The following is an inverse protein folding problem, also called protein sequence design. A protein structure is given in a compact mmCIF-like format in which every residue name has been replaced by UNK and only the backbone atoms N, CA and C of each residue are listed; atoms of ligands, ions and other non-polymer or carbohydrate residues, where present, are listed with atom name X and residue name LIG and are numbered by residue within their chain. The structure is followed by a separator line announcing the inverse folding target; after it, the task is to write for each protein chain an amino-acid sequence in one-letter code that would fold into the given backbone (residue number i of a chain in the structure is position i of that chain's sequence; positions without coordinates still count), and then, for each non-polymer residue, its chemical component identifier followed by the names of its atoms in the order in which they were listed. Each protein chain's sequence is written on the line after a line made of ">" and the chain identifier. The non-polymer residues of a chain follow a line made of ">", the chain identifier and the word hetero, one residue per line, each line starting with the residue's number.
data_IF_699865775515
#
_entry.id   IF_699865775515
#
_cell.length_a   1.000
_cell.length_b   1.000
_cell.length_c   1.000
_cell.angle_alpha   90.00
_cell.angle_beta   90.00
_cell.angle_gamma   90.00
#
_symmetry.space_group_name_H-M   'P 1'
#
loop_
_entity.id
_entity.type
_entity.pdbx_description
1 polymer ?
#
# COMPACT_ATOMS: atom_id res chain seq x y z
N UNK A 1 -16.78 -23.85 -28.98
CA UNK A 1 -16.19 -22.43 -28.81
C UNK A 1 -16.66 -22.15 -27.79
N UNK A 2 -15.90 -22.35 -26.12
CA UNK A 2 -16.87 -21.31 -25.02
C UNK A 2 -16.06 -20.35 -25.37
N UNK A 3 -17.07 -19.07 -25.87
CA UNK A 3 -16.77 -17.77 -25.84
C UNK A 3 -16.43 -17.37 -24.32
N UNK A 4 -15.08 -17.02 -24.17
CA UNK A 4 -14.40 -16.55 -22.70
C UNK A 4 -14.78 -15.15 -22.32
N UNK A 5 -16.59 -15.03 -22.09
CA UNK A 5 -16.72 -13.85 -21.72
C UNK A 5 -15.49 -12.86 -20.79
N UNK A 6 -15.45 -11.73 -21.03
CA UNK A 6 -14.24 -11.21 -20.33
C UNK A 6 -15.01 -10.99 -18.68
N UNK A 7 -14.22 -12.05 -17.84
CA UNK A 7 -14.90 -12.12 -16.68
C UNK A 7 -15.25 -10.35 -15.78
N UNK A 8 -15.95 -10.07 -15.34
CA UNK A 8 -16.25 -8.25 -14.56
C UNK A 8 -15.11 -8.29 -13.82
N UNK A 9 -14.80 -6.94 -13.98
CA UNK A 9 -14.03 -6.47 -12.94
C UNK A 9 -14.80 -5.77 -12.15
N UNK A 10 -15.54 -6.62 -11.54
CA UNK A 10 -16.06 -6.35 -10.27
C UNK A 10 -15.95 -7.27 -9.05
N UNK A 11 -16.36 -6.75 -7.60
CA UNK A 11 -15.44 -7.34 -6.62
C UNK A 11 -16.76 -8.30 -6.51
N UNK A 12 -16.60 -9.62 -5.95
CA UNK A 12 -17.48 -10.47 -5.45
C UNK A 12 -18.77 -9.96 -4.18
N UNK A 13 -19.89 -10.13 -4.55
CA UNK A 13 -20.89 -9.79 -3.41
C UNK A 13 -20.37 -10.31 -1.99
N UNK A 14 -19.34 -11.45 -1.80
CA UNK A 14 -19.03 -11.65 -0.58
C UNK A 14 -18.19 -10.95 0.19
N UNK A 15 -17.13 -10.36 -1.23
CA UNK A 15 -15.83 -9.22 -0.77
C UNK A 15 -16.12 -7.96 -0.35
N UNK A 16 -17.69 -7.87 -0.78
CA UNK A 16 -18.36 -6.35 -0.79
C UNK A 16 -19.01 -6.65 0.71
N UNK A 17 -19.50 -7.53 1.20
CA UNK A 17 -20.19 -7.88 2.54
C UNK A 17 -19.06 -7.45 3.58
N UNK A 18 -17.74 -8.35 3.42
CA UNK A 18 -16.24 -8.25 3.93
C UNK A 18 -16.29 -6.53 4.77
N UNK A 19 -15.96 -5.98 3.56
CA UNK A 19 -15.43 -4.45 3.36
C UNK A 19 -16.36 -4.05 4.33
N UNK A 20 -17.69 -4.09 4.29
CA UNK A 20 -19.43 -3.66 5.15
C UNK A 20 -19.07 -4.18 6.51
N UNK A 21 -18.84 -5.36 7.16
CA UNK A 21 -18.70 -6.05 8.23
C UNK A 21 -17.15 -5.33 9.05
N UNK A 22 -15.86 -4.87 8.13
CA UNK A 22 -14.88 -4.37 8.27
C UNK A 22 -14.76 -2.90 8.74
N UNK A 23 -15.87 -2.38 8.46
CA UNK A 23 -15.99 -0.62 8.39
C UNK A 23 -17.25 -0.25 10.02
N UNK A 24 -17.83 -1.72 9.96
CA UNK A 24 -18.80 -1.51 11.45
C UNK A 24 -18.15 -1.84 12.45
N UNK A 25 -17.05 -2.77 12.49
CA UNK A 25 -16.24 -3.13 13.51
C UNK A 25 -15.00 -1.79 13.43
N UNK A 26 -14.71 -1.31 12.99
CA UNK A 26 -13.05 -0.51 13.12
C UNK A 26 -13.46 1.06 12.72
N UNK A 27 -14.74 1.42 12.15
CA UNK A 27 -14.87 2.98 12.03
C UNK A 27 -15.90 3.07 12.96
N UNK A 28 -16.22 4.84 13.39
CA UNK A 28 -17.32 5.13 13.64
C UNK A 28 -19.18 4.79 12.88
N UNK A 29 -20.15 4.49 13.78
CA UNK A 29 -21.33 3.87 13.41
C UNK A 29 -21.86 5.45 12.53
N UNK A 30 -21.20 5.78 11.70
CA UNK A 30 -21.88 6.76 10.64
C UNK A 30 -21.59 6.22 8.96
N UNK A 31 -22.74 6.01 8.57
CA UNK A 31 -23.20 6.12 7.22
C UNK A 31 -21.70 6.60 6.04
N UNK A 32 -21.77 8.08 6.25
CA UNK A 32 -20.75 8.20 5.25
C UNK A 32 -19.87 7.55 5.91
N UNK A 33 -18.85 7.26 6.74
CA UNK A 33 -18.05 6.49 6.64
C UNK A 33 -17.29 5.43 6.23
N UNK A 34 -18.61 4.57 6.26
CA UNK A 34 -18.77 3.16 6.29
C UNK A 34 -18.78 3.25 4.47
N UNK A 35 -20.00 4.31 4.15
CA UNK A 35 -19.93 3.72 2.43
C UNK A 35 -18.54 4.58 1.99
N UNK A 36 -17.54 5.57 2.37
CA UNK A 36 -16.12 6.24 2.19
C UNK A 36 -15.67 4.82 2.12
N UNK A 37 -15.72 4.28 3.30
CA UNK A 37 -14.54 3.00 2.84
C UNK A 37 -14.53 2.00 2.32
N UNK A 38 -15.68 1.63 1.55
CA UNK A 38 -16.64 0.60 1.01
C UNK A 38 -15.96 1.57 -0.74
N UNK A 39 -16.30 2.29 -1.04
CA UNK A 39 -15.83 3.17 -2.50
C UNK A 39 -14.11 2.98 -2.57
N UNK A 40 -13.75 3.41 -0.62
CA UNK A 40 -11.73 3.25 -1.39
C UNK A 40 -11.55 2.28 -1.22
N UNK A 41 -12.20 1.08 -0.94
CA UNK A 41 -11.59 -0.78 -0.83
C UNK A 41 -12.25 -0.36 -2.39
N UNK A 42 -13.17 -0.55 -2.65
CA UNK A 42 -13.61 -0.86 -4.47
C UNK A 42 -12.78 -0.22 -5.35
N UNK A 43 -11.98 0.87 -5.37
CA UNK A 43 -11.42 1.77 -6.30
C UNK A 43 -10.00 0.79 -6.19
N UNK A 44 -9.53 0.67 -4.31
CA UNK A 44 -8.32 -0.41 -4.16
C UNK A 44 -8.00 -1.22 -5.08
N UNK A 45 -8.97 -2.09 -5.01
CA UNK A 45 -9.37 -3.43 -5.58
C UNK A 45 -9.58 -3.57 -7.10
N UNK A 46 -10.02 -2.47 -7.65
CA UNK A 46 -9.96 -2.76 -9.36
C UNK A 46 -8.56 -1.98 -10.27
N UNK A 47 -8.14 -1.18 -8.66
CA UNK A 47 -6.29 -0.69 -9.23
C UNK A 47 -5.75 -1.69 -9.23
N UNK A 48 -5.86 -2.67 -8.47
CA UNK A 48 -4.73 -3.94 -8.07
C UNK A 48 -5.16 -4.90 -9.47
N UNK A 49 -6.88 -5.61 -9.61
CA UNK A 49 -6.48 -5.97 -10.63
C UNK A 49 -6.57 -5.83 -12.21
N UNK A 50 -6.33 -4.29 -12.21
CA UNK A 50 -5.75 -3.55 -13.55
C UNK A 50 -4.71 -3.54 -13.74
N UNK A 51 -4.03 -3.40 -12.32
CA UNK A 51 -2.56 -3.38 -12.29
C UNK A 51 -1.44 -5.11 -12.55
N UNK A 52 -2.41 -5.78 -11.92
CA UNK A 52 -2.15 -7.47 -11.89
C UNK A 52 -2.36 -7.80 -13.61
N UNK A 53 -3.84 -7.68 -14.33
CA UNK A 53 -3.29 -7.83 -15.90
C UNK A 53 -2.24 -6.96 -16.83
N UNK A 54 -2.20 -5.92 -16.47
CA UNK A 54 -1.06 -5.32 -16.92
C UNK A 54 0.09 -5.59 -16.92
N UNK A 55 0.76 -6.35 -15.55
CA UNK A 55 1.70 -7.01 -15.13
C UNK A 55 1.71 -8.45 -15.70
N UNK A 56 0.64 -9.27 -16.27
CA UNK A 56 0.60 -10.50 -16.53
C UNK A 56 1.14 -10.19 -17.86
N UNK A 57 0.34 -9.12 -19.13
CA UNK A 57 0.55 -8.87 -20.59
C UNK A 57 1.98 -8.52 -20.73
N UNK A 58 2.38 -7.95 -19.46
CA UNK A 58 4.05 -7.67 -19.32
C UNK A 58 4.84 -8.83 -19.56
N UNK A 59 4.36 -9.76 -18.93
CA UNK A 59 5.42 -11.27 -18.45
C UNK A 59 4.90 -12.02 -20.03
N UNK A 60 4.11 -11.89 -20.59
CA UNK A 60 3.64 -12.51 -21.85
C UNK A 60 4.34 -12.19 -22.57
N UNK A 61 4.74 -10.67 -22.49
CA UNK A 61 5.52 -10.02 -23.83
C UNK A 61 7.35 -10.68 -23.54
N UNK A 62 6.96 -11.09 -22.75
CA UNK A 62 8.90 -11.79 -22.23
C UNK A 62 9.73 -9.94 -21.37
N UNK A 63 8.73 -9.19 -20.75
CA UNK A 63 8.77 -7.89 -20.35
C UNK A 63 9.91 -7.99 -18.99
N UNK A 64 11.04 -7.84 -18.45
CA UNK A 64 11.16 -7.57 -17.04
C UNK A 64 10.86 -6.94 -16.11
N UNK A 65 9.84 -5.41 -16.83
CA UNK A 65 9.23 -4.24 -16.65
C UNK A 65 7.78 -4.45 -15.25
N UNK A 66 7.71 -5.70 -15.29
CA UNK A 66 6.45 -6.07 -14.13
C UNK A 66 6.32 -5.34 -12.23
N UNK A 67 7.83 -5.87 -12.54
CA UNK A 67 8.11 -5.64 -11.32
C UNK A 67 8.15 -3.80 -10.86
N UNK A 68 9.09 -3.45 -11.62
CA UNK A 68 9.26 -1.94 -11.46
C UNK A 68 7.59 -0.91 -11.73
N UNK A 69 7.06 -1.47 -12.74
CA UNK A 69 5.84 -1.04 -12.64
C UNK A 69 5.23 -1.41 -11.26
N UNK A 70 4.96 -2.52 -11.08
CA UNK A 70 4.04 -2.79 -9.57
C UNK A 70 4.86 -1.49 -8.81
N UNK A 71 6.29 -1.68 -8.62
CA UNK A 71 6.53 -0.58 -7.62
C UNK A 71 6.55 0.50 -7.71
N UNK A 72 6.40 1.37 -8.85
CA UNK A 72 5.77 2.48 -9.20
C UNK A 72 4.05 2.89 -8.78
N UNK A 73 3.70 1.99 -8.84
CA UNK A 73 1.80 2.11 -8.96
C UNK A 73 1.77 1.83 -7.39
N UNK A 74 2.61 1.31 -6.56
CA UNK A 74 1.80 0.50 -5.18
C UNK A 74 3.53 1.02 -4.49
N UNK A 75 4.24 2.14 -4.89
CA UNK A 75 5.47 2.09 -3.72
C UNK A 75 5.12 1.55 -2.69
N UNK A 76 6.13 1.17 -1.47
CA UNK A 76 6.31 0.18 -0.56
C UNK A 76 5.96 1.84 0.08
N UNK A 77 5.31 1.55 1.48
CA UNK A 77 5.71 2.78 2.57
C UNK A 77 6.69 2.42 3.29
N UNK A 78 7.48 3.79 3.30
CA UNK A 78 9.08 3.50 3.80
C UNK A 78 9.31 2.92 5.14
N UNK A 79 10.32 2.34 4.66
CA UNK A 79 10.81 1.24 6.16
C UNK A 79 10.59 1.50 7.38
N UNK A 80 10.60 1.06 8.55
CA UNK A 80 10.19 1.22 9.84
C UNK A 80 11.76 2.02 10.19
N UNK A 81 13.05 1.35 9.30
CA UNK A 81 13.93 2.14 9.26
C UNK A 81 14.16 3.16 8.91
N UNK A 82 13.46 4.14 7.59
CA UNK A 82 13.05 4.98 6.93
C UNK A 82 12.88 6.04 7.44
N UNK A 83 11.96 5.44 8.27
CA UNK A 83 10.63 6.14 9.25
C UNK A 83 11.35 6.82 10.36
N UNK A 84 12.16 5.84 11.06
CA UNK A 84 12.93 6.00 12.14
C UNK A 84 14.07 7.26 11.70
N UNK A 85 14.70 7.09 10.76
CA UNK A 85 15.75 7.97 10.59
C UNK A 85 15.31 9.41 10.19
N UNK A 86 13.98 9.48 9.59
CA UNK A 86 13.50 11.04 9.80
C UNK A 86 13.24 11.40 10.58
N UNK A 87 12.53 10.68 11.83
CA UNK A 87 12.25 10.95 12.99
C UNK A 87 13.51 11.45 14.18
N UNK A 88 14.22 11.12 13.86
CA UNK A 88 15.86 11.13 14.49
C UNK A 88 16.12 12.76 13.72
N UNK A 89 16.08 12.73 12.59
CA UNK A 89 16.53 14.23 11.90
C UNK A 89 15.72 15.15 12.25
N UNK A 90 13.89 15.30 12.29
CA UNK A 90 13.19 16.30 12.98
C UNK A 90 13.58 16.30 14.61
N UNK A 91 13.90 15.46 15.78
CA UNK A 91 14.15 15.51 16.62
C UNK A 91 15.32 16.42 16.87
N UNK A 92 16.83 16.24 16.22
CA UNK A 92 17.72 17.16 16.28
C UNK A 92 17.17 18.43 15.92
N UNK A 93 16.49 18.62 14.17
CA UNK A 93 15.81 20.16 13.80
C UNK A 93 15.39 20.69 14.95
N UNK A 94 14.33 19.87 15.89
CA UNK A 94 13.17 20.66 16.95
C UNK A 94 14.20 20.87 18.70
N UNK A 95 15.56 20.32 18.62
CA UNK A 95 16.65 20.73 19.45
C UNK A 95 16.37 19.59 20.43
N UNK A 96 15.48 18.59 20.29
CA UNK A 96 15.00 17.63 20.94
C UNK A 96 16.07 16.65 21.06
N UNK A 97 17.08 16.11 20.33
CA UNK A 97 17.97 14.98 20.44
C UNK A 97 19.37 15.71 19.91
N UNK A 98 20.66 15.84 21.20
CA UNK A 98 21.57 16.29 20.51
C UNK A 98 22.19 15.54 19.12
N UNK A 99 22.86 15.83 18.57
CA UNK A 99 23.02 16.25 17.44
C UNK A 99 24.57 14.40 17.70
N UNK A 100 25.19 14.22 18.57
CA UNK A 100 26.22 13.29 18.62
C UNK A 100 25.40 12.25 19.18
N UNK A 101 24.13 12.42 19.73
CA UNK A 101 23.36 11.10 20.33
C UNK A 101 22.60 10.56 18.82
N UNK A 102 22.41 11.35 18.10
CA UNK A 102 21.31 11.41 16.84
C UNK A 102 22.21 10.30 15.91
N UNK A 103 23.58 10.93 15.62
CA UNK A 103 24.57 10.38 15.21
C UNK A 103 24.95 8.53 15.42
N UNK A 104 24.82 8.57 16.41
CA UNK A 104 24.72 6.89 17.12
C UNK A 104 23.79 6.22 16.61
N UNK A 105 22.66 6.68 17.41
CA UNK A 105 21.53 6.12 16.83
C UNK A 105 21.35 5.86 15.50
N UNK A 106 21.71 6.85 14.36
CA UNK A 106 21.65 6.92 12.86
C UNK A 106 22.61 5.54 12.33
N UNK A 107 23.72 5.36 13.09
CA UNK A 107 24.40 3.92 12.63
C UNK A 107 24.23 3.10 12.96
N UNK A 108 23.85 3.05 13.78
CA UNK A 108 22.73 2.06 13.99
C UNK A 108 21.99 1.67 13.27
N UNK A 109 21.19 2.58 13.50
CA UNK A 109 19.64 1.90 12.29
C UNK A 109 20.14 1.51 11.05
N UNK A 110 21.45 2.07 10.40
CA UNK A 110 21.61 2.14 9.09
C UNK A 110 22.51 0.70 8.55
N UNK A 111 22.54 -0.13 9.82
CA UNK A 111 23.35 -1.44 10.21
C UNK A 111 21.78 -2.70 9.90
N UNK A 112 20.83 -2.33 10.08
CA UNK A 112 19.53 -3.21 10.21
C UNK A 112 19.23 -2.96 8.60
N UNK A 113 18.62 -4.06 8.83
CA UNK A 113 18.16 -4.83 7.32
C UNK A 113 16.43 -4.12 6.94
N UNK A 114 16.36 -3.79 6.05
CA UNK A 114 15.03 -2.99 5.70
C UNK A 114 13.57 -4.19 5.75
#
# INVERSE_FOLDING_TARGET
>A
MTQDYPKPITPSPELVRQWWVDAQKNLSPDVVCWVNHIATRAAQWGADQELDACCKVLKDWGSCLSPDLRAARRPKPPSLKEQALLAIDTAVADDRLSADVANVVRRALEQLDD
#
